data_IF_418194886473
#
_entry.id   IF_418194886473
#
_cell.length_a   1.000
_cell.length_b   1.000
_cell.length_c   1.000
_cell.angle_alpha   90.00
_cell.angle_beta   90.00
_cell.angle_gamma   90.00
#
_symmetry.space_group_name_H-M   'P 1'
#
loop_
_entity.id
_entity.type
_entity.pdbx_description
1 polymer ?
#
# COMPACT_ATOMS: atom_id res chain seq x y z
N UNK A 1 20.77 22.44 -5.57
CA UNK A 1 19.31 21.57 -5.17
C UNK A 1 19.11 20.04 -5.21
N UNK A 2 19.71 19.54 -5.60
CA UNK A 2 19.62 17.64 -5.09
C UNK A 2 20.33 17.61 -3.86
N UNK A 3 20.77 18.20 -3.46
CA UNK A 3 21.17 17.59 -1.70
C UNK A 3 19.96 18.17 -0.87
N UNK A 4 19.09 19.00 -0.77
CA UNK A 4 18.14 19.83 -0.37
C UNK A 4 17.14 18.40 -0.73
N UNK A 5 16.64 17.68 -1.15
CA UNK A 5 15.86 16.41 -2.28
C UNK A 5 16.16 15.25 -1.29
N UNK A 6 17.06 15.51 -1.12
CA UNK A 6 17.52 13.89 0.07
C UNK A 6 17.68 14.38 1.63
N UNK A 7 17.27 15.29 2.12
CA UNK A 7 17.58 15.85 3.28
C UNK A 7 16.18 14.72 3.84
N UNK A 8 16.16 14.47 4.83
CA UNK A 8 15.12 14.42 5.76
C UNK A 8 13.95 15.73 5.71
N UNK A 9 12.79 14.87 5.83
CA UNK A 9 11.39 16.32 5.83
C UNK A 9 11.41 17.67 7.14
N UNK A 10 12.09 16.78 7.98
CA UNK A 10 12.20 17.80 9.20
C UNK A 10 13.34 19.04 9.19
N UNK A 11 14.68 18.33 8.75
CA UNK A 11 15.85 19.23 8.82
C UNK A 11 15.59 20.19 7.33
N UNK A 12 15.07 19.73 6.19
CA UNK A 12 14.95 20.75 5.34
C UNK A 12 14.10 21.49 5.81
N UNK A 13 12.73 21.06 6.36
CA UNK A 13 11.91 22.71 6.98
C UNK A 13 12.75 23.30 8.06
N UNK A 14 13.66 23.01 8.87
CA UNK A 14 14.40 23.55 9.94
C UNK A 14 15.22 24.93 8.99
N UNK A 15 16.11 23.98 8.19
CA UNK A 15 17.10 24.44 7.36
C UNK A 15 16.47 25.67 6.42
N UNK A 16 15.51 25.65 5.60
CA UNK A 16 14.48 26.79 4.73
C UNK A 16 14.09 27.84 5.78
N UNK A 17 13.51 27.39 6.91
CA UNK A 17 12.50 28.03 7.89
C UNK A 17 13.62 29.14 8.59
N UNK A 18 14.74 28.65 8.59
CA UNK A 18 16.17 29.02 9.49
C UNK A 18 16.38 30.25 8.73
N UNK A 19 16.77 29.98 7.37
CA UNK A 19 17.34 30.85 6.39
C UNK A 19 16.42 32.18 5.83
N UNK A 20 15.45 31.51 5.93
CA UNK A 20 14.20 32.73 5.66
C UNK A 20 14.03 33.73 6.51
N UNK A 21 14.42 33.45 7.75
CA UNK A 21 14.07 34.07 9.46
C UNK A 21 15.29 34.45 9.19
N UNK A 22 16.27 34.53 8.90
CA UNK A 22 17.87 34.90 8.77
C UNK A 22 17.64 35.95 8.10
N UNK A 23 17.33 35.79 6.97
CA UNK A 23 17.05 36.99 5.75
C UNK A 23 15.74 37.71 6.00
N UNK A 24 14.73 37.81 6.74
CA UNK A 24 13.79 38.32 7.63
C UNK A 24 14.12 39.52 8.44
N UNK A 25 15.15 38.60 9.38
CA UNK A 25 15.78 39.50 10.50
C UNK A 25 16.93 40.54 10.17
N UNK A 26 17.50 39.94 8.81
CA UNK A 26 18.55 41.24 8.04
C UNK A 26 18.18 42.12 7.62
N UNK A 27 16.86 42.07 6.69
CA UNK A 27 16.15 43.01 5.82
C UNK A 27 15.16 43.79 7.42
N UNK A 28 14.67 43.53 8.34
CA UNK A 28 14.35 44.14 9.40
C UNK A 28 15.47 44.90 10.09
N UNK A 29 16.80 44.40 10.30
CA UNK A 29 18.03 45.34 10.53
C UNK A 29 18.29 46.61 9.88
N UNK A 30 18.51 45.94 8.54
CA UNK A 30 18.95 47.44 7.41
C UNK A 30 17.60 48.57 7.81
N UNK A 31 16.55 48.24 7.37
CA UNK A 31 15.49 48.80 7.59
C UNK A 31 15.79 49.97 9.32
N UNK A 32 15.59 49.14 10.35
CA UNK A 32 16.04 49.70 11.16
C UNK A 32 16.86 51.07 11.40
N UNK A 33 18.20 50.25 10.98
CA UNK A 33 18.84 51.02 10.71
C UNK A 33 18.88 52.37 10.04
N UNK A 34 18.70 52.46 8.46
CA UNK A 34 17.95 53.14 7.76
C UNK A 34 17.33 54.03 7.98
N UNK A 35 16.22 54.08 9.01
CA UNK A 35 14.82 54.92 9.71
C UNK A 35 15.80 55.59 11.04
N UNK A 36 16.82 54.65 11.73
CA UNK A 36 17.42 55.68 12.50
C UNK A 36 18.04 57.11 12.04
N UNK A 37 19.33 56.25 11.04
CA UNK A 37 20.13 57.54 10.22
C UNK A 37 19.17 58.51 9.90
N UNK A 38 17.92 58.59 9.31
CA UNK A 38 17.07 59.13 8.43
C UNK A 38 16.45 60.18 9.78
N UNK A 39 16.32 59.50 10.88
CA UNK A 39 16.11 60.29 12.11
C UNK A 39 17.04 61.02 12.69
N UNK A 40 18.05 60.76 12.75
CA UNK A 40 19.36 61.46 13.26
C UNK A 40 19.59 63.14 12.67
N UNK A 41 18.80 63.19 11.17
CA UNK A 41 18.94 64.15 10.60
C UNK A 41 17.57 65.22 10.84
N UNK A 42 17.03 65.22 12.15
CA UNK A 42 15.92 65.60 12.68
C UNK A 42 16.35 66.36 14.02
N UNK A 43 15.99 67.48 14.62
CA UNK A 43 16.34 68.18 15.78
C UNK A 43 15.58 66.28 16.69
N UNK A 44 15.73 66.85 17.84
CA UNK A 44 15.49 65.39 18.74
C UNK A 44 14.91 66.44 20.21
N UNK A 45 15.11 67.72 20.30
CA UNK A 45 14.65 68.80 21.04
C UNK A 45 15.38 67.82 22.85
N UNK A 46 15.49 68.19 23.92
CA UNK A 46 15.99 67.83 24.99
C UNK A 46 17.08 69.11 25.81
N UNK A 47 17.68 69.12 26.92
CA UNK A 47 18.31 69.72 27.82
C UNK A 47 19.47 68.97 27.93
N UNK A 48 20.64 69.81 27.26
CA UNK A 48 22.00 69.17 27.86
C UNK A 48 22.79 70.26 28.78
N UNK A 49 22.66 69.59 29.59
CA UNK A 49 23.45 70.23 31.16
C UNK A 49 25.23 69.69 31.24
N UNK A 50 25.87 70.89 31.21
CA UNK A 50 27.22 71.44 31.11
C UNK A 50 27.87 70.73 32.17
N UNK A 51 29.20 69.90 32.42
CA UNK A 51 29.37 69.66 33.34
C UNK A 51 29.97 70.90 34.61
N UNK A 52 29.46 72.10 34.06
CA UNK A 52 29.42 73.76 34.45
C UNK A 52 28.11 74.32 34.78
N UNK A 53 27.10 72.98 35.32
CA UNK A 53 25.82 73.61 35.47
C UNK A 53 25.20 74.07 34.47
N UNK A 54 25.89 74.68 33.70
CA UNK A 54 24.74 75.41 31.94
C UNK A 54 23.81 74.34 31.80
N UNK A 55 22.43 74.95 31.20
CA UNK A 55 21.35 74.65 30.18
C UNK A 55 21.48 74.95 29.03
N UNK A 56 21.49 74.22 27.95
CA UNK A 56 21.79 74.62 26.78
C UNK A 56 20.44 73.51 26.33
N UNK A 57 19.49 74.23 26.07
CA UNK A 57 17.65 73.73 25.36
C UNK A 57 18.69 73.44 23.92
N UNK A 58 18.00 72.16 23.51
CA UNK A 58 18.41 71.79 22.26
C UNK A 58 17.14 72.07 21.06
N UNK A 59 17.08 72.55 19.60
CA UNK A 59 15.98 73.14 19.47
C UNK A 59 14.64 71.79 18.95
N UNK A 60 13.56 72.12 19.43
CA UNK A 60 12.56 71.35 19.12
C UNK A 60 12.67 71.04 17.47
N UNK A 61 11.80 69.60 17.89
CA UNK A 61 11.13 69.65 16.18
C UNK A 61 9.78 70.58 15.82
N UNK A 62 9.35 70.95 14.56
CA UNK A 62 8.63 71.25 14.07
C UNK A 62 7.34 70.57 14.03
N UNK A 63 6.30 70.59 14.00
CA UNK A 63 5.01 70.18 13.90
C UNK A 63 4.89 69.19 12.86
N UNK A 64 5.25 69.61 11.61
CA UNK A 64 5.72 68.88 10.61
C UNK A 64 6.80 67.43 10.79
N UNK A 65 7.99 67.71 11.55
CA UNK A 65 9.18 66.95 11.56
C UNK A 65 8.99 66.28 12.61
N UNK A 66 7.71 66.50 13.60
CA UNK A 66 7.24 65.04 14.37
C UNK A 66 6.17 64.03 13.97
N UNK A 67 5.81 64.70 13.04
CA UNK A 67 4.73 63.77 11.93
C UNK A 67 5.47 62.40 10.94
N UNK A 68 6.70 63.52 10.42
CA UNK A 68 7.73 62.79 9.98
C UNK A 68 8.21 61.50 10.98
N UNK A 69 8.87 62.00 12.34
CA UNK A 69 9.43 61.26 13.04
C UNK A 69 8.32 60.02 13.56
N UNK A 70 6.91 60.43 13.97
CA UNK A 70 6.10 59.15 13.98
C UNK A 70 5.88 58.44 12.78
N UNK A 71 6.04 58.49 11.74
CA UNK A 71 5.77 57.75 10.72
C UNK A 71 7.13 56.89 10.16
N UNK A 72 8.03 57.40 11.03
CA UNK A 72 9.46 56.20 11.06
C UNK A 72 9.13 55.64 12.21
N UNK A 73 8.65 55.88 14.01
CA UNK A 73 8.57 55.24 14.47
C UNK A 73 7.56 53.75 13.98
N UNK A 74 6.12 54.17 13.50
CA UNK A 74 5.56 53.46 12.94
C UNK A 74 5.70 52.70 11.80
N UNK A 75 6.71 52.98 10.64
CA UNK A 75 7.62 51.73 10.15
C UNK A 75 8.00 51.13 10.59
N UNK A 76 9.06 51.39 11.62
CA UNK A 76 9.88 50.71 12.58
C UNK A 76 8.82 49.81 13.42
N UNK A 77 8.21 49.69 13.61
CA UNK A 77 6.93 48.69 14.82
C UNK A 77 6.45 48.10 14.08
N UNK A 78 5.96 48.13 12.93
CA UNK A 78 5.56 47.13 11.48
C UNK A 78 6.38 46.85 10.98
N UNK A 79 7.50 46.86 10.41
CA UNK A 79 8.26 46.12 10.11
C UNK A 79 9.10 44.84 11.20
N UNK A 80 9.29 45.02 12.43
CA UNK A 80 9.77 44.52 13.44
C UNK A 80 8.66 43.01 13.49
N UNK A 81 7.39 43.25 12.88
CA UNK A 81 6.49 42.33 13.80
C UNK A 81 5.83 41.82 12.08
N UNK A 82 6.02 42.80 10.91
CA UNK A 82 5.47 41.63 9.83
C UNK A 82 6.36 41.15 9.19
N UNK A 83 7.71 41.28 8.93
CA UNK A 83 8.74 40.98 7.97
C UNK A 83 8.84 39.61 8.50
N UNK A 84 9.28 39.21 9.77
CA UNK A 84 9.51 37.50 10.38
C UNK A 84 8.33 37.09 10.45
N UNK A 85 7.09 37.73 10.73
CA UNK A 85 5.76 36.38 9.78
C UNK A 85 5.65 36.36 8.71
N UNK A 86 5.62 37.00 7.92
CA UNK A 86 5.50 37.14 6.41
C UNK A 86 7.20 36.13 5.81
N UNK A 87 8.36 36.49 6.12
CA UNK A 87 8.92 35.23 6.13
C UNK A 87 8.69 34.00 6.53
N UNK A 88 8.07 33.35 7.96
CA UNK A 88 7.91 32.05 8.15
C UNK A 88 6.89 31.86 7.29
N UNK A 89 5.78 32.65 6.35
CA UNK A 89 4.94 32.43 5.87
C UNK A 89 5.13 31.82 5.24
N UNK A 90 6.45 32.53 3.95
CA UNK A 90 6.85 32.00 2.45
C UNK A 90 8.05 30.80 2.65
N UNK A 91 8.48 30.74 4.15
CA UNK A 91 9.49 29.54 4.08
C UNK A 91 8.33 27.91 4.20
N UNK A 92 7.11 27.99 4.36
CA UNK A 92 6.07 27.30 4.55
C UNK A 92 5.60 26.97 3.41
N UNK A 93 5.39 27.90 2.73
CA UNK A 93 5.35 27.98 1.12
C UNK A 93 5.88 27.55 0.52
N UNK A 94 7.16 27.85 0.37
CA UNK A 94 8.34 27.50 -0.35
C UNK A 94 8.56 25.73 -0.13
N UNK A 95 8.10 25.59 1.10
CA UNK A 95 8.55 23.79 1.46
C UNK A 95 7.62 23.32 0.92
N UNK A 96 6.13 23.70 1.29
CA UNK A 96 5.42 22.87 0.65
C UNK A 96 5.36 22.46 -1.04
N UNK A 97 5.65 23.57 -1.33
CA UNK A 97 6.03 23.75 -3.41
C UNK A 97 6.82 22.63 -4.00
N UNK A 98 7.98 23.01 -3.03
CA UNK A 98 9.08 22.16 -3.61
C UNK A 98 9.51 20.49 -2.85
N UNK A 99 8.78 20.67 -1.84
CA UNK A 99 8.92 18.81 -0.97
C UNK A 99 7.77 17.99 -1.04
N UNK A 100 6.56 18.81 -0.72
CA UNK A 100 5.28 17.99 -0.82
C UNK A 100 4.60 18.26 -2.05
N UNK A 101 4.32 18.90 -2.52
CA UNK A 101 3.69 19.00 -3.75
C UNK A 101 3.81 17.61 -4.45
N UNK A 102 4.94 17.63 -5.31
CA UNK A 102 4.82 16.64 -5.85
C UNK A 102 4.81 14.96 -5.50
N UNK A 103 5.51 14.34 -4.74
CA UNK A 103 5.35 13.49 -3.84
C UNK A 103 3.98 12.83 -3.61
N UNK A 104 2.96 13.90 -2.86
CA UNK A 104 1.76 13.79 -2.37
C UNK A 104 0.71 14.20 -3.69
N UNK A 105 1.10 14.97 -5.11
CA UNK A 105 0.31 14.35 -5.68
C UNK A 105 0.56 13.22 -6.79
N UNK A 106 1.63 12.35 -7.00
CA UNK A 106 1.57 11.04 -7.16
C UNK A 106 1.07 9.87 -6.86
N UNK A 107 0.94 10.17 -5.07
CA UNK A 107 0.60 8.99 -4.22
C UNK A 107 -0.95 8.87 -4.64
N UNK A 108 -1.77 10.93 -4.50
CA UNK A 108 -3.02 10.84 -5.43
C UNK A 108 -3.22 10.12 -6.29
N UNK A 109 -2.09 10.27 -7.15
CA UNK A 109 -2.92 10.25 -9.05
C UNK A 109 -3.03 8.05 -8.86
N UNK A 110 -1.60 7.66 -8.02
CA UNK A 110 -1.59 6.57 -7.80
C UNK A 110 -2.77 6.10 -6.87
N UNK A 111 -2.99 6.18 -6.01
CA UNK A 111 -4.30 6.01 -5.11
C UNK A 111 -5.94 6.11 -6.14
N UNK A 112 -5.49 6.73 -6.74
CA UNK A 112 -7.17 7.30 -8.02
C UNK A 112 -6.81 6.27 -8.75
N UNK A 113 -5.69 5.82 -9.38
CA UNK A 113 -5.61 4.29 -10.38
C UNK A 113 -6.32 2.99 -9.84
N UNK A 114 -5.42 2.87 -8.49
CA UNK A 114 -5.73 1.64 -7.89
C UNK A 114 -7.46 1.74 -7.38
N UNK A 115 -7.89 2.63 -7.49
CA UNK A 115 -9.74 2.47 -6.95
C UNK A 115 -9.89 2.12 -8.29
N UNK A 116 -9.21 2.63 -9.35
CA UNK A 116 -10.13 2.47 -10.95
C UNK A 116 -9.64 1.20 -11.13
N UNK A 117 -8.87 0.29 -10.29
CA UNK A 117 -8.61 -1.39 -10.59
C UNK A 117 -7.63 -1.31 -11.78
N UNK A 118 -6.71 -0.06 -12.14
CA UNK A 118 -5.70 -0.01 -12.77
C UNK A 118 -4.28 0.04 -12.18
N UNK A 119 -3.95 -1.38 -11.81
CA UNK A 119 -2.62 -1.76 -11.29
C UNK A 119 -1.42 -1.96 -12.40
N UNK A 120 -1.60 -1.35 -13.52
CA UNK A 120 -0.62 -1.03 -14.50
C UNK A 120 0.14 0.12 -14.71
N UNK A 121 1.04 0.42 -13.33
CA UNK A 121 1.84 1.63 -13.25
C UNK A 121 2.96 1.07 -12.51
N UNK A 122 3.62 2.12 -12.44
CA UNK A 122 4.88 2.07 -11.20
C UNK A 122 5.02 3.25 -10.41
N UNK A 123 4.80 3.52 -9.01
CA UNK A 123 4.81 4.58 -8.43
C UNK A 123 6.48 5.18 -8.02
N UNK A 124 6.87 5.85 -8.57
CA UNK A 124 8.09 6.21 -8.91
C UNK A 124 8.79 7.23 -7.37
N UNK A 125 10.06 6.50 -7.12
CA UNK A 125 10.60 6.42 -5.65
C UNK A 125 11.09 8.03 -6.28
N UNK A 126 10.53 9.61 -5.60
CA UNK A 126 10.38 11.02 -6.41
C UNK A 126 11.56 11.23 -5.22
N UNK A 127 11.89 10.68 -4.18
CA UNK A 127 12.83 11.46 -3.13
C UNK A 127 13.73 10.27 -2.12
N UNK A 128 14.57 10.77 -1.66
CA UNK A 128 15.39 9.95 -0.84
C UNK A 128 14.98 9.88 1.10
N UNK A 129 13.64 10.62 1.31
CA UNK A 129 13.50 10.90 2.39
C UNK A 129 12.16 10.52 2.77
N UNK A 130 11.83 10.62 4.28
CA UNK A 130 10.30 9.87 4.36
C UNK A 130 9.02 9.77 3.27
N UNK A 131 8.82 10.68 2.83
CA UNK A 131 7.72 10.89 1.88
C UNK A 131 8.47 9.81 0.55
N UNK A 132 9.67 9.67 0.29
CA UNK A 132 10.28 8.63 -0.66
C UNK A 132 9.74 7.32 -0.02
N UNK A 133 9.99 7.06 1.27
CA UNK A 133 10.18 5.52 1.80
C UNK A 133 8.01 5.49 1.94
N UNK A 134 7.27 6.47 1.85
CA UNK A 134 5.90 6.23 1.90
C UNK A 134 5.73 5.89 0.24
N UNK A 135 6.18 6.65 -1.06
CA UNK A 135 6.08 6.45 -1.99
C UNK A 135 6.66 4.54 -2.24
N UNK A 136 7.57 4.13 -1.68
CA UNK A 136 8.18 2.54 -1.88
C UNK A 136 6.93 2.30 -1.56
N UNK A 137 6.65 2.45 -0.22
CA UNK A 137 5.99 1.16 0.78
C UNK A 137 4.52 1.43 -0.09
N UNK A 138 3.98 2.17 -0.98
CA UNK A 138 2.74 2.67 -1.82
C UNK A 138 2.92 1.75 -2.85
N UNK A 139 4.26 1.45 -3.40
CA UNK A 139 4.66 0.58 -4.84
C UNK A 139 4.85 -1.16 -4.63
N UNK A 140 5.00 -1.25 -3.09
CA UNK A 140 5.25 -2.74 -2.50
C UNK A 140 3.76 -3.22 -2.81
N UNK A 141 2.76 -2.68 -1.52
CA UNK A 141 1.18 -2.34 -1.72
C UNK A 141 0.58 -2.85 -2.74
N UNK A 142 0.92 -1.87 -4.12
CA UNK A 142 0.39 -2.27 -5.68
C UNK A 142 0.46 -3.50 -5.84
N UNK A 143 2.41 -3.68 -5.63
CA UNK A 143 2.55 -5.07 -6.46
C UNK A 143 1.73 -6.06 -5.78
N UNK A 144 1.76 -6.09 -4.44
CA UNK A 144 1.54 -7.03 -4.02
C UNK A 144 -0.76 -7.55 -4.12
N UNK A 145 -1.27 -5.90 -4.46
CA UNK A 145 -2.32 -5.96 -5.08
C UNK A 145 -2.25 -6.36 -6.31
N UNK A 146 -1.54 -6.25 -7.10
CA UNK A 146 -1.45 -6.76 -8.73
C UNK A 146 -1.62 -8.50 -8.21
N UNK A 147 -0.62 -8.90 -7.75
CA UNK A 147 -0.52 -10.48 -7.76
C UNK A 147 -1.42 -11.05 -7.15
N UNK A 148 -2.21 -10.86 -6.09
CA UNK A 148 -3.63 -11.24 -5.77
C UNK A 148 -4.25 -11.46 -6.61
N UNK A 149 -4.29 -10.12 -7.30
CA UNK A 149 -5.56 -10.16 -8.53
C UNK A 149 -5.63 -10.69 -9.18
N UNK A 150 -4.00 -11.13 -9.74
CA UNK A 150 -3.85 -12.32 -11.20
C UNK A 150 -3.91 -13.90 -10.41
N UNK A 151 -3.67 -13.85 -9.52
CA UNK A 151 -3.64 -15.35 -8.48
C UNK A 151 -5.58 -15.57 -8.20
N UNK A 152 -6.26 -14.84 -7.81
CA UNK A 152 -8.07 -14.85 -8.09
C UNK A 152 -8.18 -14.83 -9.60
N UNK A 153 -7.94 -14.23 -10.28
CA UNK A 153 -8.08 -14.18 -12.05
C UNK A 153 -8.07 -15.67 -12.07
N UNK A 154 -6.19 -16.23 -11.85
CA UNK A 154 -6.27 -17.80 -12.20
C UNK A 154 -6.86 -18.40 -11.58
N UNK A 155 -7.09 -18.94 -10.62
CA UNK A 155 -8.49 -19.54 -9.76
C UNK A 155 -9.59 -19.48 -10.12
N UNK A 156 -9.95 -18.30 -10.31
CA UNK A 156 -11.85 -17.98 -10.90
C UNK A 156 -11.85 -19.10 -12.48
N UNK A 157 -10.93 -18.88 -13.91
CA UNK A 157 -10.59 -19.60 -14.68
C UNK A 157 -10.30 -20.74 -14.43
N UNK A 158 -9.49 -21.41 -13.61
CA UNK A 158 -9.04 -22.75 -13.51
C UNK A 158 -10.87 -23.06 -13.19
N UNK A 159 -11.46 -22.70 -11.73
CA UNK A 159 -12.97 -22.99 -11.54
C UNK A 159 -13.75 -23.41 -12.85
N UNK A 160 -13.76 -22.41 -13.61
CA UNK A 160 -14.66 -21.81 -14.94
C UNK A 160 -14.26 -23.21 -15.97
N UNK A 161 -12.93 -23.41 -15.99
CA UNK A 161 -12.25 -24.72 -16.99
C UNK A 161 -13.12 -26.13 -16.12
N UNK A 162 -12.64 -26.33 -14.85
CA UNK A 162 -13.27 -27.40 -14.01
C UNK A 162 -14.98 -27.63 -13.89
N UNK A 163 -15.62 -26.61 -14.16
CA UNK A 163 -17.08 -26.58 -14.27
C UNK A 163 -17.39 -27.09 -16.13
N UNK A 164 -17.07 -26.60 -16.75
CA UNK A 164 -17.07 -26.80 -18.18
C UNK A 164 -16.74 -28.10 -18.40
N UNK A 165 -15.49 -28.99 -18.03
CA UNK A 165 -15.31 -29.97 -18.25
C UNK A 165 -16.59 -31.21 -17.28
N UNK A 166 -16.91 -31.03 -16.21
CA UNK A 166 -18.26 -31.38 -15.81
C UNK A 166 -19.50 -31.27 -16.13
N UNK A 167 -19.75 -30.36 -16.93
CA UNK A 167 -20.69 -30.34 -18.03
C UNK A 167 -20.62 -30.68 -19.17
N UNK A 168 -19.53 -30.69 -19.62
CA UNK A 168 -19.14 -31.98 -20.96
C UNK A 168 -19.41 -33.39 -20.42
N UNK A 169 -18.36 -33.80 -19.33
CA UNK A 169 -18.70 -35.25 -19.06
C UNK A 169 -19.84 -35.64 -18.91
N UNK A 170 -21.14 -35.07 -18.10
CA UNK A 170 -22.16 -35.07 -17.87
C UNK A 170 -23.03 -35.17 -18.68
N UNK A 171 -23.22 -34.36 -19.84
CA UNK A 171 -23.91 -34.29 -20.88
C UNK A 171 -23.74 -35.67 -21.22
N UNK A 172 -22.64 -36.76 -21.53
CA UNK A 172 -22.44 -38.43 -22.53
C UNK A 172 -23.59 -38.32 -21.67
N UNK A 173 -23.46 -39.14 -20.86
CA UNK A 173 -24.69 -39.98 -19.63
C UNK A 173 -25.43 -39.81 -20.01
N UNK A 174 -26.12 -38.64 -20.06
CA UNK A 174 -27.52 -38.05 -19.88
C UNK A 174 -28.10 -37.76 -20.71
N UNK A 175 -28.04 -37.89 -22.30
CA UNK A 175 -28.00 -37.90 -23.64
C UNK A 175 -28.42 -39.36 -23.78
N UNK A 176 -27.34 -40.38 -23.40
CA UNK A 176 -27.63 -41.97 -23.34
C UNK A 176 -29.26 -42.49 -22.42
N UNK A 177 -29.17 -41.86 -21.30
CA UNK A 177 -30.19 -42.17 -20.68
C UNK A 177 -31.69 -41.62 -21.23
N UNK A 178 -31.41 -40.53 -21.54
CA UNK A 178 -32.49 -39.77 -22.44
C UNK A 178 -32.88 -40.59 -23.47
N UNK A 179 -32.33 -40.97 -24.28
CA UNK A 179 -32.18 -41.88 -25.67
C UNK A 179 -33.01 -43.28 -25.16
N UNK A 180 -32.40 -44.20 -23.72
CA UNK A 180 -32.99 -45.54 -23.73
C UNK A 180 -34.14 -44.95 -22.96
N UNK A 181 -34.60 -43.99 -22.39
CA UNK A 181 -35.54 -43.76 -22.11
C UNK A 181 -37.03 -43.87 -23.01
N UNK A 182 -36.50 -42.96 -23.94
CA UNK A 182 -37.41 -42.83 -24.99
C UNK A 182 -37.41 -44.41 -25.91
N UNK A 183 -36.65 -45.22 -25.90
CA UNK A 183 -36.79 -46.32 -27.09
C UNK A 183 -37.33 -47.09 -25.90
N UNK A 184 -37.18 -47.18 -24.73
CA UNK A 184 -38.36 -48.04 -23.96
C UNK A 184 -39.55 -47.51 -24.00
N UNK A 185 -40.24 -45.92 -23.81
CA UNK A 185 -41.34 -45.73 -24.47
C UNK A 185 -41.78 -46.25 -25.07
N UNK A 186 -41.03 -46.56 -26.52
CA UNK A 186 -41.52 -46.62 -27.80
C UNK A 186 -41.87 -48.20 -28.23
N UNK A 187 -41.65 -49.26 -26.64
CA UNK A 187 -41.92 -50.53 -26.76
C UNK A 187 -40.65 -51.27 -27.41
N UNK A 188 -39.60 -50.47 -28.17
CA UNK A 188 -38.13 -51.13 -28.41
C UNK A 188 -37.20 -51.65 -27.71
N UNK A 189 -37.87 -51.65 -26.14
CA UNK A 189 -36.59 -51.97 -25.51
C UNK A 189 -36.32 -53.68 -24.95
N UNK A 190 -35.23 -53.90 -24.87
CA UNK A 190 -34.69 -55.10 -24.40
C UNK A 190 -34.22 -55.16 -22.83
N UNK A 191 -33.91 -55.92 -22.48
CA UNK A 191 -33.19 -56.12 -21.14
C UNK A 191 -31.79 -55.82 -20.57
N UNK A 192 -31.12 -55.27 -22.17
CA UNK A 192 -30.21 -54.65 -22.00
C UNK A 192 -30.29 -53.39 -21.74
N UNK A 193 -31.69 -52.81 -22.00
CA UNK A 193 -32.04 -51.21 -21.69
C UNK A 193 -31.82 -50.84 -20.37
N UNK A 194 -32.28 -51.94 -19.74
CA UNK A 194 -32.47 -51.11 -17.57
C UNK A 194 -31.04 -51.38 -17.33
N UNK A 195 -30.18 -52.19 -17.68
CA UNK A 195 -28.77 -52.73 -17.56
C UNK A 195 -27.96 -51.16 -17.91
N UNK A 196 -28.26 -50.49 -18.89
CA UNK A 196 -27.55 -49.63 -19.20
C UNK A 196 -27.88 -48.22 -18.85
N UNK A 197 -29.21 -47.74 -18.17
CA UNK A 197 -29.84 -47.20 -17.22
C UNK A 197 -29.13 -47.38 -15.99
N UNK A 198 -28.73 -48.46 -15.60
CA UNK A 198 -27.82 -48.51 -14.09
C UNK A 198 -26.77 -48.05 -14.23
N UNK A 199 -25.86 -48.75 -15.16
CA UNK A 199 -24.61 -48.07 -15.11
C UNK A 199 -24.27 -46.89 -15.62
N UNK A 200 -25.35 -46.15 -16.41
CA UNK A 200 -25.51 -44.31 -16.72
C UNK A 200 -25.46 -43.45 -15.68
N UNK A 201 -26.87 -44.01 -14.92
CA UNK A 201 -26.82 -43.72 -13.57
C UNK A 201 -25.63 -43.68 -12.23
N UNK A 202 -25.47 -45.18 -11.93
CA UNK A 202 -23.81 -45.31 -11.31
C UNK A 202 -22.86 -44.39 -12.00
N UNK A 203 -23.07 -44.11 -13.08
CA UNK A 203 -21.30 -43.50 -13.51
C UNK A 203 -21.90 -41.84 -13.33
N UNK A 204 -23.04 -41.22 -12.93
CA UNK A 204 -24.01 -39.82 -12.91
C UNK A 204 -23.28 -39.48 -11.45
N UNK A 205 -24.00 -40.59 -10.64
CA UNK A 205 -23.38 -40.25 -9.17
C UNK A 205 -21.63 -40.67 -8.64
N UNK A 206 -20.90 -41.11 -9.61
CA UNK A 206 -19.35 -41.20 -8.91
C UNK A 206 -19.13 -39.69 -9.64
N UNK A 207 -19.72 -39.22 -10.57
CA UNK A 207 -19.38 -37.96 -11.11
C UNK A 207 -19.61 -36.59 -10.24
N UNK A 208 -20.96 -37.13 -9.95
CA UNK A 208 -21.58 -35.80 -8.09
C UNK A 208 -20.34 -36.33 -7.63
N UNK A 209 -19.91 -37.47 -6.89
CA UNK A 209 -19.09 -37.74 -5.51
C UNK A 209 -17.60 -37.31 -6.45
N UNK A 210 -16.96 -36.92 -7.41
CA UNK A 210 -16.04 -36.68 -7.34
C UNK A 210 -15.75 -35.08 -7.69
N UNK A 211 -16.94 -34.72 -8.10
CA UNK A 211 -17.16 -33.05 -7.94
C UNK A 211 -17.23 -32.33 -6.66
N UNK A 212 -18.24 -33.46 -5.71
CA UNK A 212 -18.07 -33.13 -4.59
C UNK A 212 -17.09 -32.88 -3.26
N UNK A 213 -16.10 -34.41 -4.06
CA UNK A 213 -14.64 -34.06 -3.10
C UNK A 213 -13.81 -32.93 -3.19
N UNK A 214 -13.53 -32.55 -4.45
CA UNK A 214 -12.77 -31.36 -5.46
C UNK A 214 -13.63 -30.24 -3.86
N UNK A 215 -14.93 -30.24 -3.90
CA UNK A 215 -15.36 -28.65 -4.24
C UNK A 215 -15.08 -28.61 -2.43
N UNK A 216 -14.74 -30.01 -1.59
CA UNK A 216 -14.99 -30.05 -0.14
C UNK A 216 -12.53 -29.79 0.15
N UNK A 217 -11.91 -30.09 -0.69
CA UNK A 217 -10.44 -30.09 -0.50
C UNK A 217 -10.81 -28.73 -1.02
N UNK A 218 -11.13 -27.93 -1.78
CA UNK A 218 -10.91 -26.40 -2.20
C UNK A 218 -11.30 -25.51 -0.94
N UNK A 219 -12.67 -25.90 -0.01
CA UNK A 219 -12.60 -25.30 0.64
C UNK A 219 -11.94 -25.22 2.51
N UNK A 220 -11.10 -26.57 2.53
CA UNK A 220 -10.46 -27.26 3.31
C UNK A 220 -9.32 -25.74 3.73
N UNK A 221 -9.78 -25.69 4.98
CA UNK A 221 -8.16 -24.72 5.42
C UNK A 221 -7.01 -25.41 5.75
N UNK A 222 -5.90 -25.66 5.10
CA UNK A 222 -4.75 -26.16 4.90
C UNK A 222 -3.74 -25.72 6.22
N UNK A 223 -3.83 -26.70 7.15
CA UNK A 223 -3.31 -26.61 8.52
C UNK A 223 -1.78 -27.38 8.52
N UNK A 224 -0.83 -26.31 7.87
CA UNK A 224 0.66 -26.96 7.88
C UNK A 224 0.64 -27.43 9.30
N UNK A 225 1.52 -28.79 10.23
CA UNK A 225 1.92 -29.19 11.59
C UNK A 225 3.25 -29.55 10.90
N UNK A 226 4.08 -29.79 11.47
CA UNK A 226 5.43 -30.59 11.95
C UNK A 226 5.56 -31.82 11.95
N UNK A 227 5.51 -32.45 11.12
CA UNK A 227 5.15 -33.82 11.44
C UNK A 227 6.55 -35.01 11.13
N UNK A 228 6.80 -35.61 11.63
CA UNK A 228 7.58 -36.58 11.78
C UNK A 228 7.57 -37.59 10.36
N UNK A 229 8.53 -37.39 9.34
CA UNK A 229 8.47 -38.39 8.09
C UNK A 229 8.29 -39.47 8.11
N UNK A 230 9.11 -40.41 9.05
CA UNK A 230 8.79 -41.73 9.65
C UNK A 230 7.04 -42.21 10.22
N UNK A 231 6.19 -41.13 10.75
CA UNK A 231 5.01 -41.41 10.58
C UNK A 231 4.32 -41.52 9.80
N UNK A 232 4.66 -40.91 8.61
CA UNK A 232 3.61 -40.50 7.20
C UNK A 232 4.31 -42.09 6.43
N UNK A 233 5.54 -42.42 6.50
CA UNK A 233 5.92 -43.31 5.65
C UNK A 233 5.46 -44.90 6.41
N UNK A 234 4.92 -44.78 7.72
CA UNK A 234 4.33 -45.83 8.49
C UNK A 234 2.90 -46.25 7.53
N UNK A 235 2.01 -44.58 7.78
CA UNK A 235 0.87 -44.32 7.23
C UNK A 235 0.66 -45.14 5.55
N UNK A 236 1.70 -44.67 4.77
CA UNK A 236 1.68 -44.98 3.52
C UNK A 236 1.53 -46.45 3.11
N UNK A 237 2.68 -47.07 3.68
CA UNK A 237 2.56 -48.71 4.10
C UNK A 237 1.44 -49.18 4.55
N UNK A 238 0.78 -48.79 5.74
CA UNK A 238 -0.45 -49.82 6.27
C UNK A 238 -1.39 -49.51 4.83
N UNK A 239 -1.85 -47.69 4.26
CA UNK A 239 -3.19 -47.30 3.56
C UNK A 239 -2.67 -48.35 1.99
N UNK A 240 -1.79 -48.30 1.43
CA UNK A 240 -1.05 -48.88 0.35
C UNK A 240 -1.07 -50.60 0.77
N UNK A 241 -0.98 -51.32 2.04
CA UNK A 241 -1.26 -53.03 2.07
C UNK A 241 -2.54 -52.97 2.27
N UNK A 242 -3.70 -51.71 2.94
CA UNK A 242 -5.17 -52.24 2.89
C UNK A 242 -5.98 -51.80 1.40
N UNK A 243 -5.31 -51.07 1.09
CA UNK A 243 -5.48 -51.29 -0.64
C UNK A 243 -5.16 -52.17 -1.75
N UNK A 244 -4.19 -52.59 -1.65
CA UNK A 244 -3.66 -54.00 -2.50
C UNK A 244 -3.29 -54.98 -1.54
N UNK A 245 -4.53 -56.00 -0.99
CA UNK A 245 -3.70 -56.76 0.27
C UNK A 245 -2.62 -58.10 -0.84
N UNK A 246 -3.23 -58.40 -2.44
CA UNK A 246 -2.57 -58.89 -3.17
C UNK A 246 -1.02 -58.70 -3.32
N UNK A 247 -0.76 -57.70 -2.92
CA UNK A 247 0.87 -56.94 -3.87
C UNK A 247 1.54 -56.92 -2.62
N UNK A 248 2.67 -57.50 -2.42
CA UNK A 248 3.84 -56.85 -1.96
C UNK A 248 4.43 -55.78 -1.82
N UNK A 249 4.14 -54.67 -1.65
CA UNK A 249 4.41 -53.02 -1.43
C UNK A 249 5.58 -52.76 -1.04
N UNK A 250 6.69 -52.38 -0.73
CA UNK A 250 7.39 -52.22 -0.21
C UNK A 250 8.01 -50.61 -0.54
N UNK A 251 7.91 -50.16 0.45
CA UNK A 251 8.12 -48.12 0.66
C UNK A 251 9.38 -48.27 0.89
N UNK A 252 10.11 -47.74 0.25
CA UNK A 252 12.02 -47.63 0.46
C UNK A 252 12.02 -46.01 0.70
N UNK A 253 12.73 -45.47 1.69
CA UNK A 253 13.53 -43.95 2.20
C UNK A 253 14.34 -44.14 3.23
N UNK A 254 15.29 -43.26 3.41
CA UNK A 254 16.46 -42.98 4.20
C UNK A 254 15.49 -42.30 5.22
N UNK A 255 14.92 -42.81 6.57
CA UNK A 255 14.11 -41.77 7.19
C UNK A 255 14.38 -41.28 8.62
N UNK A 256 15.95 -40.83 8.46
CA UNK A 256 16.51 -40.31 9.61
C UNK A 256 16.04 -39.00 9.96
N UNK A 257 15.50 -38.90 10.99
CA UNK A 257 14.49 -37.83 11.82
C UNK A 257 14.37 -36.29 11.25
N UNK A 258 14.10 -36.36 9.97
CA UNK A 258 13.38 -35.55 9.41
C UNK A 258 11.63 -35.19 9.18
N UNK A 259 11.76 -33.87 9.69
CA UNK A 259 10.18 -33.52 9.88
C UNK A 259 9.90 -32.69 8.30
N UNK A 260 8.73 -32.71 7.98
CA UNK A 260 7.82 -32.29 6.71
C UNK A 260 7.14 -31.47 7.41
N UNK A 261 6.55 -30.10 6.91
CA UNK A 261 5.80 -29.49 7.37
C UNK A 261 4.46 -29.44 6.21
N UNK A 262 3.55 -30.29 6.43
CA UNK A 262 2.31 -30.47 5.78
C UNK A 262 1.08 -30.70 6.56
N UNK A 263 -0.05 -30.42 5.76
CA UNK A 263 -1.28 -31.06 6.14
C UNK A 263 -1.69 -32.42 6.37
N UNK A 264 -1.63 -32.93 7.50
CA UNK A 264 -1.05 -34.74 7.66
C UNK A 264 -2.87 -35.43 6.98
N UNK A 265 -4.10 -34.52 7.15
CA UNK A 265 -5.13 -35.09 6.95
C UNK A 265 -5.38 -35.02 5.42
N UNK A 266 -5.24 -33.96 4.67
CA UNK A 266 -4.84 -33.78 3.55
C UNK A 266 -3.85 -34.89 2.82
N UNK A 267 -3.03 -34.92 3.25
CA UNK A 267 -1.50 -35.74 2.90
C UNK A 267 -2.05 -37.32 2.81
N UNK A 268 -2.94 -38.00 4.06
CA UNK A 268 -4.12 -39.08 3.86
C UNK A 268 -4.99 -39.47 2.72
N UNK A 269 -5.61 -38.02 2.69
CA UNK A 269 -6.64 -37.63 1.76
C UNK A 269 -6.24 -38.53 -0.12
N UNK A 270 -4.53 -37.87 -0.20
CA UNK A 270 -3.99 -37.80 -1.41
C UNK A 270 -3.60 -39.48 -1.72
N UNK A 271 -3.06 -40.12 -0.07
CA UNK A 271 -2.56 -41.04 -0.52
C UNK A 271 -3.27 -42.41 -0.62
N UNK A 272 -5.04 -42.07 -0.34
CA UNK A 272 -5.96 -42.96 -0.71
C UNK A 272 -6.42 -42.79 -2.16
N UNK A 273 -6.07 -41.98 -3.20
CA UNK A 273 -6.58 -41.77 -3.91
C UNK A 273 -6.13 -42.45 -5.12
#
# INVERSE_FOLDING_TARGET
MERLKNMGLKHSFFLLSFLCLLSALLLTAGIYLFCEKMKGSYPRGGVVIGFDGSMTELPQPTPEQMDILRLFDMIQVFTVLLVPVCGLGLAGMLFYRWKLKKPINVLKDSAGRIRMHDLDFTVPKISGDELGEVCAAFEVMREELLCSNKELWYQAQERKRLNAAFAHNLRNPVTVLKGTVKMLRQGVGDEQALERLAIYTERIERYIEAMSSIQRLEQMPVCKKSVPVSLLYDELSETANLLAPSLKISVRGNVDEERAELDHGLFLTVAEN
#
